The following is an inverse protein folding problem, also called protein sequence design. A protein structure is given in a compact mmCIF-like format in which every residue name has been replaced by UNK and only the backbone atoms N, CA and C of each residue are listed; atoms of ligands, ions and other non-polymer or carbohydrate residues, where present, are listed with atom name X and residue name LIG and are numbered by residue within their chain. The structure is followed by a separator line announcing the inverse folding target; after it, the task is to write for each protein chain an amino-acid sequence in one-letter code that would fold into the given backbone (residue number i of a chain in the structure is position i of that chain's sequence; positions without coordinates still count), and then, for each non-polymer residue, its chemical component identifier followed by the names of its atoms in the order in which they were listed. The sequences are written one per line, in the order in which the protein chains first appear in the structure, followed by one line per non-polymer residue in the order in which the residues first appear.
data_IF_633102994700
#
_entry.id   IF_633102994700
#
_cell.length_a   1.000
_cell.length_b   1.000
_cell.length_c   1.000
_cell.angle_alpha   90.00
_cell.angle_beta   90.00
_cell.angle_gamma   90.00
#
_symmetry.space_group_name_H-M   'P 1'
#
loop_
_entity.id
_entity.type
_entity.pdbx_description
1 polymer ?
#
# COMPACT_ATOMS: atom_id res chain seq x y z
N UNK A 1 -8.24 13.00 34.74
CA UNK A 1 -8.18 14.20 33.82
C UNK A 1 -7.32 13.68 32.38
N UNK A 2 -7.66 13.55 31.46
CA UNK A 2 -7.31 12.38 30.23
C UNK A 2 -6.64 13.60 29.52
N UNK A 3 -5.13 13.15 29.23
CA UNK A 3 -4.58 13.52 28.34
C UNK A 3 -5.04 13.65 27.05
N UNK A 4 -5.86 15.44 26.85
CA UNK A 4 -6.25 15.16 24.95
C UNK A 4 -4.91 15.39 24.42
N UNK A 5 -4.43 14.01 23.98
CA UNK A 5 -3.57 14.26 22.38
C UNK A 5 -4.11 14.85 21.69
N UNK A 6 -2.98 16.17 21.49
CA UNK A 6 -3.42 17.27 20.57
C UNK A 6 -3.20 16.77 19.13
N UNK A 7 -4.23 17.21 18.10
CA UNK A 7 -4.21 16.29 17.02
C UNK A 7 -2.83 16.65 16.26
N UNK A 8 -2.10 15.89 15.91
CA UNK A 8 -0.74 15.91 15.18
C UNK A 8 -0.93 16.93 13.81
N UNK A 9 -0.78 17.84 13.67
CA UNK A 9 -0.67 18.80 12.78
C UNK A 9 -0.57 17.85 11.14
N UNK A 10 -0.69 18.06 10.14
CA UNK A 10 -0.46 16.84 9.01
C UNK A 10 0.42 17.11 8.30
N UNK A 11 1.51 16.47 9.16
CA UNK A 11 3.14 16.29 8.61
C UNK A 11 3.08 15.35 7.62
N UNK A 12 4.41 15.61 6.45
CA UNK A 12 4.55 15.00 5.73
C UNK A 12 4.42 13.77 5.37
N UNK A 13 3.69 13.00 4.75
CA UNK A 13 3.76 11.39 5.24
C UNK A 13 5.06 10.76 4.14
N UNK A 14 5.79 10.51 4.83
CA UNK A 14 7.23 9.19 4.38
C UNK A 14 6.94 8.06 3.70
N UNK A 15 6.86 7.79 2.71
CA UNK A 15 6.59 6.45 1.61
C UNK A 15 7.71 5.33 1.53
N UNK A 16 7.91 5.04 2.20
CA UNK A 16 9.26 3.52 2.60
C UNK A 16 8.59 2.49 1.30
N UNK A 17 9.38 2.64 -0.06
CA UNK A 17 9.00 1.18 -0.71
C UNK A 17 10.06 0.04 -0.73
N UNK A 18 9.28 -0.86 -0.59
CA UNK A 18 10.01 -2.63 -0.95
C UNK A 18 9.93 -3.07 -2.12
N UNK A 19 10.87 -3.57 -2.94
CA UNK A 19 10.76 -4.34 -4.59
C UNK A 19 10.85 -5.78 -4.21
N UNK A 20 10.01 -6.52 -4.29
CA UNK A 20 10.03 -7.75 -4.57
C UNK A 20 10.48 -8.05 -5.88
N UNK A 21 11.93 -8.82 -5.95
CA UNK A 21 11.89 -9.61 -7.22
C UNK A 21 12.61 -11.07 -7.56
N UNK A 22 12.33 -10.92 -8.20
CA UNK A 22 12.46 -12.84 -8.87
C UNK A 22 13.46 -12.38 -9.98
N UNK A 23 14.75 -11.44 -9.62
CA UNK A 23 15.58 -11.64 -10.65
C UNK A 23 15.98 -10.68 -12.08
N UNK A 24 15.54 -10.07 -12.45
CA UNK A 24 15.79 -9.00 -13.13
C UNK A 24 15.66 -7.86 -12.99
N UNK A 25 16.43 -6.27 -12.87
CA UNK A 25 16.43 -5.42 -12.04
C UNK A 25 16.37 -3.94 -13.00
N UNK A 26 15.38 -2.94 -13.09
CA UNK A 26 15.86 -1.82 -13.04
C UNK A 26 14.66 -1.29 -12.36
N UNK A 27 15.06 -0.39 -10.70
CA UNK A 27 14.03 0.36 -10.52
C UNK A 27 14.86 1.81 -9.97
N UNK A 28 14.28 2.91 -10.49
CA UNK A 28 14.82 4.28 -9.84
C UNK A 28 14.08 4.64 -8.85
N UNK A 29 15.01 4.57 -7.62
CA UNK A 29 13.99 5.48 -6.78
C UNK A 29 13.67 6.42 -6.63
N UNK A 30 12.42 7.01 -6.48
CA UNK A 30 11.48 8.35 -6.82
C UNK A 30 12.14 8.91 -4.68
N UNK A 31 12.94 9.30 -4.64
CA UNK A 31 12.57 10.31 -3.15
C UNK A 31 11.95 11.42 -2.92
N UNK A 32 10.86 10.95 -2.61
CA UNK A 32 9.83 12.18 -2.03
C UNK A 32 10.37 12.39 -0.61
N UNK A 33 11.43 14.03 -0.91
CA UNK A 33 11.69 14.33 0.69
C UNK A 33 10.51 14.90 1.46
N UNK A 34 9.98 14.78 2.84
CA UNK A 34 9.51 15.24 3.78
C UNK A 34 10.24 17.11 3.45
N UNK A 35 9.14 18.18 3.58
CA UNK A 35 9.56 19.41 3.68
C UNK A 35 9.65 19.59 5.12
N UNK A 36 9.19 18.81 6.36
CA UNK A 36 9.43 18.97 7.48
C UNK A 36 9.81 17.87 8.14
N UNK A 37 11.07 17.99 8.46
CA UNK A 37 12.08 17.68 9.38
C UNK A 37 11.59 17.49 10.67
N UNK A 38 11.02 16.49 11.54
CA UNK A 38 10.65 16.95 12.68
C UNK A 38 11.86 17.70 13.70
N UNK A 39 11.32 18.63 14.84
CA UNK A 39 12.69 18.97 15.04
C UNK A 39 12.89 18.28 16.52
N UNK A 40 14.54 18.50 16.85
CA UNK A 40 14.69 17.47 17.33
C UNK A 40 13.90 17.63 18.78
N UNK A 41 13.49 16.73 19.50
CA UNK A 41 13.20 17.12 21.00
C UNK A 41 14.06 16.06 21.85
N UNK A 42 14.03 16.15 22.94
CA UNK A 42 14.81 15.23 24.12
C UNK A 42 13.56 14.07 24.28
N UNK A 43 12.27 14.01 24.18
CA UNK A 43 11.95 12.95 23.90
C UNK A 43 12.04 12.20 23.02
N UNK A 44 12.59 11.09 22.96
CA UNK A 44 12.43 10.12 21.99
C UNK A 44 11.13 9.53 22.06
N UNK A 45 10.65 9.91 20.49
CA UNK A 45 8.77 9.03 20.21
C UNK A 45 9.51 8.12 19.42
N UNK A 46 9.27 6.69 19.20
CA UNK A 46 9.08 5.67 17.85
C UNK A 46 8.37 6.51 17.27
N UNK A 47 9.15 6.51 15.57
CA UNK A 47 8.36 6.07 14.53
C UNK A 47 7.57 5.25 14.55
N UNK A 48 5.81 5.45 13.63
CA UNK A 48 5.33 4.82 13.68
C UNK A 48 4.97 4.55 12.16
N UNK A 49 5.67 3.29 11.57
CA UNK A 49 5.58 3.17 10.02
C UNK A 49 3.99 2.01 9.89
N UNK A 50 3.47 2.28 8.90
CA UNK A 50 2.34 1.50 8.82
C UNK A 50 2.23 0.55 7.54
N UNK A 51 2.96 -0.32 7.99
CA UNK A 51 2.98 -1.66 7.47
C UNK A 51 2.05 -2.15 6.45
N UNK A 52 2.10 -1.95 5.07
CA UNK A 52 1.19 -2.04 4.32
C UNK A 52 0.33 -1.52 4.33
N UNK A 53 -0.31 -0.48 4.64
CA UNK A 53 -1.19 0.82 5.33
C UNK A 53 -1.72 0.46 6.39
N UNK A 54 -2.58 0.44 6.68
CA UNK A 54 -3.27 0.00 8.04
C UNK A 54 -4.13 -1.27 8.07
N UNK A 55 -3.08 -2.39 7.70
CA UNK A 55 -3.86 -3.73 7.48
C UNK A 55 -4.84 -4.51 8.16
N UNK A 56 -4.48 -3.93 9.07
CA UNK A 56 -5.37 -4.49 10.51
C UNK A 56 -6.95 -4.21 9.97
N UNK A 57 -6.86 -3.48 9.34
CA UNK A 57 -8.76 -2.60 9.17
C UNK A 57 -8.86 -2.32 7.79
N UNK A 58 -8.03 -2.60 6.66
CA UNK A 58 -8.42 -2.69 5.34
C UNK A 58 -7.46 -3.44 4.19
N UNK A 59 -8.12 -4.04 3.78
CA UNK A 59 -7.14 -5.23 3.17
C UNK A 59 -5.92 -4.30 2.78
N UNK A 60 -4.73 -5.10 2.62
CA UNK A 60 -3.08 -4.12 3.06
C UNK A 60 -2.97 -3.82 1.73
N UNK A 61 -2.07 -3.19 1.49
CA UNK A 61 -1.65 -2.31 -0.14
C UNK A 61 -2.70 -1.93 -0.99
N UNK A 62 -3.49 -1.49 -0.24
CA UNK A 62 -5.02 -0.63 -1.20
C UNK A 62 -4.85 1.05 -0.73
N UNK A 63 -5.48 1.81 -1.61
CA UNK A 63 -5.64 3.24 -0.97
C UNK A 63 -6.31 3.29 0.41
N UNK A 64 -6.82 2.77 0.44
CA UNK A 64 -7.97 2.80 1.98
C UNK A 64 -7.36 2.60 2.82
N UNK A 65 -6.27 1.59 3.07
CA UNK A 65 -5.27 0.83 3.64
C UNK A 65 -4.61 2.26 4.58
N UNK A 66 -3.97 2.66 3.02
CA UNK A 66 -2.66 4.09 3.20
C UNK A 66 -3.55 5.51 3.74
N UNK A 67 -4.89 5.56 3.15
CA UNK A 67 -5.77 6.53 3.67
C UNK A 67 -6.12 6.51 5.34
N UNK A 68 -6.60 5.18 5.41
CA UNK A 68 -6.71 4.99 6.81
C UNK A 68 -5.10 5.31 7.94
N UNK A 69 -4.05 4.82 7.41
CA UNK A 69 -3.18 4.92 7.75
C UNK A 69 -2.54 6.51 8.29
N UNK A 70 -2.70 7.04 7.53
CA UNK A 70 -2.76 8.73 7.33
C UNK A 70 -3.12 9.24 7.91
N UNK A 71 -4.79 8.70 7.99
CA UNK A 71 -6.00 9.48 8.91
C UNK A 71 -5.12 8.90 10.53
N UNK A 72 -5.00 7.84 11.13
CA UNK A 72 -4.65 7.41 12.39
C UNK A 72 -3.03 8.77 12.86
N UNK A 73 -2.31 8.83 11.79
CA UNK A 73 -1.29 9.72 12.07
C UNK A 73 -0.26 9.08 12.18
N UNK A 74 0.00 8.01 11.16
CA UNK A 74 1.31 7.26 10.84
C UNK A 74 2.16 8.22 10.40
N UNK A 75 3.59 8.50 11.11
CA UNK A 75 4.52 8.88 10.60
C UNK A 75 5.15 8.53 8.89
N UNK A 76 4.84 7.30 8.52
CA UNK A 76 5.28 6.85 7.24
C UNK A 76 4.13 6.14 6.95
N UNK A 77 4.08 5.77 5.32
CA UNK A 77 3.52 4.01 5.02
C UNK A 77 4.55 3.22 4.64
N UNK A 78 4.39 2.30 4.67
CA UNK A 78 5.32 1.53 4.15
C UNK A 78 4.68 0.42 2.95
N UNK A 79 5.09 0.25 1.77
CA UNK A 79 4.18 -0.34 0.56
C UNK A 79 5.43 -1.50 0.03
N UNK A 80 4.98 -2.68 -0.59
CA UNK A 80 6.05 -3.57 -1.60
C UNK A 80 5.33 -2.86 -3.13
N UNK A 81 6.44 -3.10 -3.96
CA UNK A 81 5.46 -3.43 -5.17
C UNK A 81 6.97 -4.51 -6.19
N UNK A 82 5.71 -4.54 -7.08
CA UNK A 82 6.09 -5.81 -8.31
C UNK A 82 5.75 -5.09 -9.63
N UNK A 83 6.80 -5.38 -10.85
CA UNK A 83 6.15 -5.44 -12.08
C UNK A 83 5.24 -5.70 -12.55
N UNK A 84 4.34 -5.40 -13.55
CA UNK A 84 3.22 -5.98 -14.44
C UNK A 84 4.74 -6.24 -15.99
N UNK A 85 3.76 -7.09 -16.47
CA UNK A 85 4.19 -7.81 -17.96
C UNK A 85 4.45 -5.95 -18.66
N UNK A 86 3.96 -4.72 -18.77
CA UNK A 86 4.19 -3.61 -19.45
C UNK A 86 4.79 -2.79 -18.23
N UNK A 87 5.58 -2.96 -17.27
CA UNK A 87 6.81 -2.97 -16.48
C UNK A 87 5.94 -1.60 -15.91
N UNK A 88 4.83 -1.24 -15.07
CA UNK A 88 4.06 -0.14 -14.49
C UNK A 88 4.86 -1.42 -12.99
N UNK A 89 4.72 -0.13 -12.07
CA UNK A 89 4.87 -0.89 -10.55
C UNK A 89 3.60 -1.12 -9.95
N UNK A 90 3.43 -2.53 -9.72
CA UNK A 90 1.92 -1.97 -8.77
C UNK A 90 2.54 -2.61 -7.13
N UNK A 91 1.20 -1.97 -6.95
CA UNK A 91 1.68 -2.37 -5.07
C UNK A 91 1.04 -3.36 -4.40
N UNK A 92 1.70 -4.34 -4.15
CA UNK A 92 1.81 -6.14 -3.82
C UNK A 92 3.29 -6.35 -3.05
N UNK A 93 2.66 -7.33 -1.99
CA UNK A 93 3.60 -7.74 -1.73
C UNK A 93 4.30 -9.47 -2.24
N UNK A 94 3.34 -10.52 -3.07
CA UNK A 94 4.05 -11.38 -3.50
C UNK A 94 3.79 -11.17 -4.76
N UNK A 95 4.53 -11.30 -5.84
CA UNK A 95 4.28 -11.59 -7.70
C UNK A 95 2.84 -12.82 -7.84
N UNK A 96 2.45 -13.71 -6.97
CA UNK A 96 1.62 -14.78 -7.24
C UNK A 96 -0.03 -13.35 -6.73
N UNK A 97 -0.60 -13.07 -7.45
CA UNK A 97 -2.00 -13.01 -6.86
C UNK A 97 -3.50 -13.84 -6.43
N UNK A 98 -3.25 -14.99 -6.32
CA UNK A 98 -3.94 -16.10 -6.07
C UNK A 98 -4.95 -15.49 -4.39
N UNK A 99 -3.60 -15.33 -3.56
CA UNK A 99 -4.28 -15.14 -2.26
C UNK A 99 -4.85 -14.33 -2.14
N UNK A 100 -4.26 -13.02 -2.66
CA UNK A 100 -5.13 -11.23 -2.26
C UNK A 100 -5.61 -10.27 -3.18
N UNK A 101 -6.28 -11.52 -4.14
CA UNK A 101 -7.16 -10.87 -5.45
C UNK A 101 -8.42 -11.98 -5.73
N UNK A 102 -9.22 -11.77 -6.47
CA UNK A 102 -9.88 -12.53 -7.54
C UNK A 102 -9.52 -13.04 -8.49
N UNK A 103 -8.08 -12.63 -9.10
CA UNK A 103 -7.33 -13.91 -10.13
C UNK A 103 -7.95 -15.36 -10.43
N UNK A 104 -8.43 -15.84 -9.47
CA UNK A 104 -8.61 -16.85 -10.09
C UNK A 104 -10.17 -17.49 -10.70
N UNK A 105 -10.72 -16.38 -10.42
CA UNK A 105 -12.36 -15.82 -10.78
C UNK A 105 -12.38 -15.61 -12.00
N UNK A 106 -11.11 -14.76 -13.08
CA UNK A 106 -10.88 -14.02 -13.92
C UNK A 106 -10.37 -15.34 -14.91
N UNK A 107 -11.40 -16.01 -16.04
CA UNK A 107 -11.20 -16.95 -17.00
C UNK A 107 -10.48 -15.97 -18.16
N UNK A 108 -10.81 -15.04 -18.27
CA UNK A 108 -10.24 -14.31 -19.53
C UNK A 108 -8.92 -14.06 -19.97
N UNK A 109 -8.23 -14.14 -18.63
CA UNK A 109 -7.09 -14.02 -18.24
C UNK A 109 -5.85 -15.78 -18.25
N UNK A 110 -6.81 -16.56 -18.61
CA UNK A 110 -6.38 -17.36 -19.26
C UNK A 110 -4.75 -18.11 -18.71
N UNK A 111 -5.53 -18.40 -17.18
CA UNK A 111 -5.02 -18.96 -16.06
C UNK A 111 -3.76 -17.84 -15.75
N UNK A 112 -3.26 -17.07 -16.25
CA UNK A 112 -2.55 -16.16 -15.91
C UNK A 112 -2.65 -15.99 -13.64
N UNK A 113 -1.42 -15.72 -13.36
CA UNK A 113 -1.48 -15.88 -11.93
C UNK A 113 -0.77 -14.59 -11.37
N UNK A 114 0.56 -14.90 -12.41
CA UNK A 114 1.67 -13.88 -11.62
C UNK A 114 1.90 -12.43 -12.56
N UNK A 115 1.56 -11.29 -11.26
CA UNK A 115 1.68 -10.04 -11.99
C UNK A 115 2.57 -9.47 -13.12
N UNK A 116 3.79 -10.42 -13.05
CA UNK A 116 4.65 -10.16 -14.53
C UNK A 116 4.59 -10.81 -15.50
N UNK A 117 3.27 -11.28 -15.11
CA UNK A 117 2.41 -12.08 -17.30
C UNK A 117 1.01 -10.79 -17.32
N UNK A 118 0.93 -10.42 -16.31
CA UNK A 118 -0.36 -9.18 -16.38
C UNK A 118 0.00 -8.29 -16.92
N UNK A 119 -0.95 -6.98 -17.82
CA UNK A 119 -0.71 -5.82 -18.44
C UNK A 119 -1.31 -4.99 -17.43
N UNK A 120 -1.06 -3.59 -16.61
CA UNK A 120 -1.86 -3.15 -15.96
C UNK A 120 -3.13 -2.80 -16.12
N UNK A 121 -3.42 -2.97 -17.18
CA UNK A 121 -5.09 -2.76 -17.79
C UNK A 121 -6.25 -4.06 -16.78
N UNK A 122 -5.05 -4.96 -17.33
CA UNK A 122 -5.27 -7.28 -16.59
C UNK A 122 -5.51 -6.49 -15.17
N UNK A 123 -4.42 -6.28 -14.87
CA UNK A 123 -4.36 -6.05 -13.17
C UNK A 123 -5.61 -5.17 -12.40
N UNK A 124 -5.71 -4.12 -13.35
CA UNK A 124 -6.82 -3.12 -12.52
C UNK A 124 -8.35 -3.71 -12.55
N UNK A 125 -8.52 -4.67 -13.28
CA UNK A 125 -9.39 -5.35 -13.35
C UNK A 125 -10.24 -6.12 -11.82
N UNK A 126 -8.64 -6.74 -11.37
CA UNK A 126 -9.02 -7.72 -10.09
C UNK A 126 -8.91 -6.58 -9.09
N UNK A 127 -10.23 -7.41 -8.46
CA UNK A 127 -10.57 -6.87 -6.97
C UNK A 127 -9.77 -7.59 -5.51
N UNK A 128 -9.59 -6.81 -4.79
CA UNK A 128 -8.69 -7.39 -3.60
C UNK A 128 -8.86 -7.75 -2.46
N UNK A 129 -8.64 -8.91 -1.75
CA UNK A 129 -9.05 -9.44 -0.74
C UNK A 129 -8.34 -9.46 0.27
N UNK A 130 -8.45 -9.92 1.73
CA UNK A 130 -7.66 -9.78 2.55
C UNK A 130 -7.58 -11.11 3.06
N UNK A 131 -6.28 -11.39 3.17
CA UNK A 131 -5.23 -12.93 2.76
C UNK A 131 -5.39 -13.21 4.49
N UNK A 132 -5.95 -13.10 5.19
CA UNK A 132 -5.81 -13.28 6.24
C UNK A 132 -7.56 -13.22 7.13
N UNK A 133 -8.41 -13.42 6.87
CA UNK A 133 -9.92 -12.90 6.92
C UNK A 133 -10.18 -13.93 8.29
N UNK A 134 -9.75 -14.44 9.16
CA UNK A 134 -10.00 -14.68 10.17
C UNK A 134 -9.17 -14.16 10.94
N UNK A 135 -8.28 -13.94 11.32
CA UNK A 135 -7.25 -13.08 11.81
C UNK A 135 -8.19 -11.24 11.80
N UNK A 136 -8.31 -11.15 10.71
CA UNK A 136 -8.50 -9.68 10.47
C UNK A 136 -9.64 -9.67 9.44
N UNK A 137 -10.90 -10.13 10.17
CA UNK A 137 -12.48 -10.24 9.65
C UNK A 137 -13.05 -8.67 9.43
N UNK A 138 -12.97 -7.36 9.73
CA UNK A 138 -12.71 -5.91 9.66
C UNK A 138 -12.39 -5.53 8.35
N UNK A 139 -11.48 -5.99 8.04
CA UNK A 139 -10.29 -5.87 6.60
C UNK A 139 -11.01 -6.63 5.47
N UNK A 140 -11.38 -7.97 5.94
CA UNK A 140 -11.86 -8.63 5.11
C UNK A 140 -13.33 -8.16 4.68
N UNK A 141 -13.71 -7.74 5.10
CA UNK A 141 -15.41 -6.79 5.27
C UNK A 141 -15.04 -6.05 3.53
N UNK A 142 -13.98 -5.76 3.25
CA UNK A 142 -13.81 -4.85 2.13
C UNK A 142 -13.74 -5.90 0.88
N UNK A 143 -13.60 -7.36 0.72
CA UNK A 143 -13.38 -8.11 -0.08
C UNK A 143 -14.01 -7.83 -1.29
N UNK A 144 -13.53 -7.69 -2.66
CA UNK A 144 -14.25 -7.68 -4.13
C UNK A 144 -14.37 -5.88 -3.91
N UNK A 145 -14.30 -5.17 -2.63
CA UNK A 145 -14.23 -3.63 -3.24
C UNK A 145 -13.82 -2.73 -3.83
N UNK A 146 -12.48 -3.26 -3.42
CA UNK A 146 -11.16 -2.93 -4.10
C UNK A 146 -10.73 -2.95 -5.33
N UNK A 147 -9.78 -2.06 -6.40
CA UNK A 147 -8.91 -2.44 -7.32
C UNK A 147 -7.27 -2.23 -6.54
N UNK A 148 -6.70 -2.95 -7.47
CA UNK A 148 -4.98 -3.27 -7.05
C UNK A 148 -4.42 -2.00 -7.47
N UNK A 149 -3.26 -1.21 -6.58
CA UNK A 149 -3.49 0.36 -6.76
C UNK A 149 -1.66 0.32 -7.47
N UNK A 150 -1.32 1.23 -8.41
CA UNK A 150 0.24 1.40 -9.27
C UNK A 150 0.82 2.35 -7.99
N UNK A 151 1.98 2.26 -7.91
CA UNK A 151 2.76 3.09 -6.94
C UNK A 151 2.22 4.75 -7.54
N UNK A 152 2.10 5.28 -8.56
CA UNK A 152 1.74 6.20 -9.10
C UNK A 152 0.21 6.54 -8.44
N UNK A 153 -0.64 5.70 -8.49
CA UNK A 153 -1.68 5.53 -7.69
C UNK A 153 -1.21 6.06 -5.93
N UNK A 154 -0.34 5.86 -5.42
CA UNK A 154 0.03 6.23 -3.98
C UNK A 154 0.72 7.15 -3.79
N UNK A 155 1.15 7.44 -4.94
CA UNK A 155 2.18 9.03 -4.75
C UNK A 155 1.19 10.00 -4.97
N UNK A 156 0.14 9.86 -6.15
CA UNK A 156 -0.81 10.57 -6.08
C UNK A 156 -1.96 10.66 -4.59
N UNK A 157 -2.51 9.68 -4.40
CA UNK A 157 -3.03 9.91 -2.87
C UNK A 157 -2.02 10.57 -1.60
N UNK A 158 -0.70 10.08 -1.48
CA UNK A 158 -0.14 10.77 -0.48
C UNK A 158 0.13 12.44 -0.96
N UNK A 159 0.20 12.87 -2.04
CA UNK A 159 0.19 14.20 -2.52
C UNK A 159 -0.82 15.08 -2.19
N UNK A 160 -1.69 14.33 -2.53
CA UNK A 160 -3.17 15.12 -1.92
C UNK A 160 -3.40 14.76 -0.77
N UNK A 161 -2.95 14.03 -0.14
CA UNK A 161 -3.34 13.96 1.77
C UNK A 161 -2.43 14.78 2.44
N UNK A 162 -1.53 15.33 2.01
CA UNK A 162 0.05 15.87 2.93
C UNK A 162 0.22 17.62 2.33
N UNK A 163 -0.79 18.07 1.38
CA UNK A 163 -1.58 19.47 1.29
C UNK A 163 -1.62 19.91 2.02
#
# INVERSE_FOLDING_TARGET
MGTMVAARPTSAVHVSVVVCSDGRRTVTGVTLQPTARRAPSLEVTPAVVAHRGASGHRPEHTLEAFRVAIAMGADSIELDVVSTADGVLVVRHESDLTITTDVADHRELGGRTLVEELSLDEVRTLRVRERMPDLRPGAAAYDGRLAVASLDDVLALVTSESA
#
